data_IF_523610358549
#
_entry.id   IF_523610358549
#
_cell.length_a   1.000
_cell.length_b   1.000
_cell.length_c   1.000
_cell.angle_alpha   90.00
_cell.angle_beta   90.00
_cell.angle_gamma   90.00
#
_symmetry.space_group_name_H-M   'P 1'
#
loop_
_entity.id
_entity.type
_entity.pdbx_description
1 polymer ?
#
# COMPACT_ATOMS: atom_id res chain seq x y z
N UNK A 1 5.90 23.91 0.86
CA UNK A 1 5.35 23.03 2.65
C UNK A 1 4.77 22.02 1.91
N UNK A 2 5.14 20.50 1.58
CA UNK A 2 4.19 19.44 1.66
C UNK A 2 3.78 19.06 2.89
N UNK A 3 2.21 19.65 2.76
CA UNK A 3 1.32 19.12 3.97
C UNK A 3 1.22 17.72 4.02
N UNK A 4 1.67 17.32 5.18
CA UNK A 4 2.10 16.05 5.47
C UNK A 4 0.57 15.46 5.41
N UNK A 5 0.41 14.47 4.64
CA UNK A 5 -0.95 13.32 3.98
C UNK A 5 -1.96 13.24 5.88
N UNK A 6 -3.10 13.84 5.26
CA UNK A 6 -3.76 13.08 6.87
C UNK A 6 -3.52 11.58 6.65
N UNK A 7 -3.78 10.97 8.06
CA UNK A 7 -3.04 9.51 8.04
C UNK A 7 -3.92 8.91 9.12
N UNK A 8 -4.43 7.80 9.08
CA UNK A 8 -4.80 7.18 9.96
C UNK A 8 -3.95 6.54 11.55
N UNK A 9 -2.75 6.11 10.74
CA UNK A 9 -1.59 5.73 11.71
C UNK A 9 -0.42 6.30 10.87
N UNK A 10 0.33 6.71 11.86
CA UNK A 10 2.14 7.29 11.20
C UNK A 10 2.88 6.57 12.20
N UNK A 11 4.12 5.18 11.81
CA UNK A 11 5.23 5.45 12.46
C UNK A 11 6.13 5.85 11.86
N UNK A 12 6.59 7.14 12.50
CA UNK A 12 7.36 7.93 12.14
C UNK A 12 9.51 7.42 12.21
N UNK A 13 8.97 7.11 13.33
CA UNK A 13 10.86 6.48 14.28
C UNK A 13 10.51 5.20 14.99
N UNK A 14 10.91 4.21 15.37
CA UNK A 14 11.29 3.09 16.14
C UNK A 14 11.63 1.62 15.39
N UNK A 15 11.96 0.98 15.92
CA UNK A 15 12.19 -0.64 16.10
C UNK A 15 11.46 -1.45 16.66
N UNK A 16 10.73 -2.82 15.57
CA UNK A 16 10.31 -3.87 16.36
C UNK A 16 8.85 -3.26 16.28
N UNK A 17 8.47 -2.62 15.93
CA UNK A 17 6.78 -1.78 15.92
C UNK A 17 5.64 -3.16 14.91
N UNK A 18 4.96 -3.57 16.13
CA UNK A 18 4.01 -4.17 15.67
C UNK A 18 2.64 -4.16 15.32
N UNK A 19 2.01 -3.48 14.22
CA UNK A 19 0.53 -3.47 14.10
C UNK A 19 -0.30 -4.17 13.95
N UNK A 20 -0.90 -5.14 14.40
CA UNK A 20 -1.71 -5.96 14.15
C UNK A 20 -3.36 -5.77 14.65
N UNK A 21 -4.47 -6.42 13.98
CA UNK A 21 -5.73 -6.55 14.09
C UNK A 21 -6.32 -5.56 14.33
N UNK A 22 -5.79 -4.50 13.21
CA UNK A 22 -6.52 -3.18 13.24
C UNK A 22 -7.53 -3.03 12.09
N UNK A 23 -8.17 -2.28 12.64
CA UNK A 23 -9.15 -1.93 11.06
C UNK A 23 -9.10 -0.27 10.68
N UNK A 24 -9.42 0.53 9.87
CA UNK A 24 -9.21 1.70 9.23
C UNK A 24 -10.15 1.50 8.24
N UNK A 25 -11.20 2.32 8.30
CA UNK A 25 -12.47 2.76 7.66
C UNK A 25 -12.61 4.46 7.67
N UNK A 26 -13.64 3.93 5.80
CA UNK A 26 -14.16 5.69 5.89
C UNK A 26 -13.27 7.02 5.89
N UNK A 27 -11.88 6.62 5.65
CA UNK A 27 -11.14 8.09 5.91
C UNK A 27 -11.38 9.09 4.69
N UNK A 28 -11.73 10.17 4.60
CA UNK A 28 -11.91 11.01 3.10
C UNK A 28 -10.70 12.24 3.75
N UNK A 29 -10.26 13.09 2.46
CA UNK A 29 -9.17 14.07 2.87
C UNK A 29 -8.97 14.72 1.67
N UNK A 30 -9.05 15.85 1.74
CA UNK A 30 -8.87 16.92 0.93
C UNK A 30 -7.32 16.79 0.23
N UNK A 31 -6.43 16.73 0.91
CA UNK A 31 -4.93 16.44 0.63
C UNK A 31 -4.32 14.63 0.24
N UNK A 32 -3.12 14.57 0.49
CA UNK A 32 -2.76 13.53 0.22
C UNK A 32 -2.92 12.10 1.51
N UNK A 33 -3.62 11.23 1.42
CA UNK A 33 -4.13 9.90 2.38
C UNK A 33 -3.13 9.41 2.55
N UNK A 34 -2.72 8.73 3.74
CA UNK A 34 -2.35 7.10 4.04
C UNK A 34 -3.18 6.47 5.10
N UNK A 35 -4.15 5.26 4.92
CA UNK A 35 -4.31 5.14 6.25
C UNK A 35 -3.62 4.08 6.98
N UNK A 36 -2.21 3.91 6.63
CA UNK A 36 -1.22 3.29 7.38
C UNK A 36 -0.02 3.91 6.70
N UNK A 37 0.93 4.29 7.23
CA UNK A 37 2.14 5.04 6.72
C UNK A 37 3.56 4.90 7.69
N UNK A 38 4.40 4.17 6.96
CA UNK A 38 5.90 4.17 7.79
C UNK A 38 6.31 5.03 6.70
N UNK A 39 6.93 6.05 8.31
CA UNK A 39 8.50 7.02 7.91
C UNK A 39 9.76 6.19 7.61
N UNK A 40 10.35 6.96 6.97
CA UNK A 40 11.76 6.46 6.50
C UNK A 40 13.08 6.02 7.22
N UNK A 41 12.55 6.17 8.61
CA UNK A 41 13.26 5.86 10.11
C UNK A 41 12.30 4.90 11.00
N UNK A 42 11.75 4.32 10.35
CA UNK A 42 11.09 3.00 10.84
C UNK A 42 11.30 2.01 10.86
N UNK A 43 12.20 1.40 11.47
CA UNK A 43 12.81 0.10 10.94
C UNK A 43 12.03 -1.35 11.70
N UNK A 44 12.01 -2.37 11.34
CA UNK A 44 11.46 -3.45 11.37
C UNK A 44 10.37 -4.00 11.69
N UNK A 45 9.35 -2.74 11.11
CA UNK A 45 7.76 -3.13 10.88
C UNK A 45 7.47 -4.29 10.58
N UNK A 46 6.21 -4.63 11.39
CA UNK A 46 5.46 -5.49 11.09
C UNK A 46 3.93 -5.46 11.14
N UNK A 47 3.49 -5.48 9.81
CA UNK A 47 2.07 -4.86 10.44
C UNK A 47 1.30 -6.42 9.16
N UNK A 48 0.22 -6.85 10.14
CA UNK A 48 -0.51 -7.90 10.13
C UNK A 48 -1.90 -8.05 10.53
N UNK A 49 -3.05 -8.88 10.15
CA UNK A 49 -4.29 -8.96 9.99
C UNK A 49 -5.09 -8.00 9.91
N UNK A 50 -4.53 -6.73 9.14
CA UNK A 50 -5.14 -5.13 9.44
C UNK A 50 -6.26 -5.40 8.13
N UNK A 51 -7.59 -4.50 8.06
CA UNK A 51 -8.60 -4.39 7.62
C UNK A 51 -8.54 -2.75 7.24
N UNK A 52 -8.05 -2.55 6.03
CA UNK A 52 -8.50 -0.83 5.40
C UNK A 52 -9.11 -1.27 4.69
N UNK A 53 -10.10 -0.02 4.53
CA UNK A 53 -11.59 0.13 3.59
C UNK A 53 -11.88 1.32 3.38
N UNK A 54 -12.46 1.83 1.75
CA UNK A 54 -13.07 3.06 2.11
C UNK A 54 -11.69 4.27 2.23
N UNK A 55 -11.09 4.40 1.64
CA UNK A 55 -10.16 5.62 1.79
C UNK A 55 -9.75 5.94 0.27
N UNK A 56 -10.14 7.15 0.63
CA UNK A 56 -10.75 8.70 -0.32
C UNK A 56 -9.72 9.78 -0.33
N UNK A 57 -9.49 10.46 -1.20
CA UNK A 57 -9.10 11.99 -2.12
C UNK A 57 -9.74 12.25 -3.16
N UNK A 58 -10.72 13.29 -3.24
CA UNK A 58 -10.99 14.22 -4.14
C UNK A 58 -10.08 15.27 -5.00
N UNK A 59 -8.81 14.85 -4.64
CA UNK A 59 -7.82 16.02 -5.08
C UNK A 59 -6.67 15.29 -6.38
N UNK A 60 -7.31 15.11 -7.90
CA UNK A 60 -6.56 14.82 -8.94
C UNK A 60 -4.98 15.08 -8.45
N UNK A 61 -4.21 16.33 -8.53
CA UNK A 61 -2.64 16.45 -7.99
C UNK A 61 -2.58 15.84 -6.59
N UNK A 62 -3.27 15.05 -5.80
CA UNK A 62 -2.72 14.31 -4.37
C UNK A 62 -2.97 12.88 -4.47
N UNK A 63 -2.71 11.96 -3.43
CA UNK A 63 -2.36 10.60 -3.66
C UNK A 63 -3.45 9.79 -2.23
N UNK A 64 -3.58 8.64 -2.86
CA UNK A 64 -4.48 7.79 -1.94
C UNK A 64 -3.83 6.73 -1.57
N UNK A 65 -3.59 6.12 -0.08
CA UNK A 65 -3.20 5.12 -0.20
C UNK A 65 -3.52 4.08 1.09
N UNK A 66 -4.12 2.60 0.44
CA UNK A 66 -4.15 1.82 1.70
C UNK A 66 -2.53 1.90 2.74
N UNK A 67 -2.08 1.32 2.48
CA UNK A 67 -0.60 1.12 3.05
C UNK A 67 0.59 1.63 2.09
N UNK A 68 1.13 2.84 3.33
CA UNK A 68 2.58 3.43 2.15
C UNK A 68 3.97 3.19 2.90
N UNK A 69 4.37 1.92 2.72
CA UNK A 69 5.82 1.65 2.75
C UNK A 69 7.20 2.46 2.79
N UNK A 70 7.57 3.37 3.53
CA UNK A 70 8.82 4.10 2.92
C UNK A 70 10.20 3.63 3.73
N UNK A 71 9.68 2.78 4.66
CA UNK A 71 11.36 2.27 5.53
C UNK A 71 11.46 0.54 4.84
N UNK A 72 12.87 0.61 4.62
CA UNK A 72 13.21 -1.02 4.84
C UNK A 72 12.75 -2.19 5.30
N UNK A 73 12.91 -2.86 5.35
CA UNK A 73 12.70 -4.09 6.00
C UNK A 73 11.81 -4.92 6.91
N UNK A 74 10.46 -3.74 6.10
CA UNK A 74 9.20 -3.94 6.29
C UNK A 74 8.54 -5.43 6.22
N UNK A 75 7.37 -5.79 6.82
CA UNK A 75 6.79 -7.01 6.90
C UNK A 75 5.44 -6.98 7.18
N UNK A 76 4.93 -7.20 6.00
CA UNK A 76 3.44 -7.01 6.10
C UNK A 76 2.77 -8.66 5.62
N UNK A 77 1.74 -8.97 6.52
CA UNK A 77 0.69 -10.00 6.28
C UNK A 77 0.16 -10.61 6.29
N UNK A 78 -1.36 -10.73 6.00
CA UNK A 78 -2.54 -10.95 5.77
C UNK A 78 -3.30 -9.92 6.47
N UNK A 79 -2.89 -8.83 5.09
CA UNK A 79 -3.85 -7.40 5.18
C UNK A 79 -4.74 -7.55 4.19
N UNK A 80 -5.99 -6.72 4.24
CA UNK A 80 -6.99 -6.87 3.17
C UNK A 80 -7.01 -5.15 3.09
N UNK A 81 -7.29 -4.54 1.87
CA UNK A 81 -6.89 -3.35 1.58
C UNK A 81 -8.17 -3.10 0.42
N UNK A 82 -9.14 -2.38 0.68
CA UNK A 82 -10.27 -2.38 0.03
C UNK A 82 -10.71 -0.15 -0.53
N UNK A 83 -11.43 -0.36 -1.73
CA UNK A 83 -11.60 0.71 -2.05
C UNK A 83 -11.04 1.90 -1.59
N UNK A 84 -10.06 1.89 -1.87
CA UNK A 84 -8.84 3.35 -2.33
C UNK A 84 -8.64 3.59 -3.34
N UNK A 85 -9.23 5.00 -2.91
CA UNK A 85 -9.71 5.94 -4.38
C UNK A 85 -8.97 7.46 -4.30
N UNK A 86 -8.85 7.85 -5.32
CA UNK A 86 -8.51 9.14 -5.98
C UNK A 86 -9.55 9.53 -6.52
N UNK A 87 -10.94 9.74 -7.08
CA UNK A 87 -11.74 10.14 -7.31
C UNK A 87 -11.19 11.53 -8.56
N UNK A 88 -10.16 12.18 -8.44
CA UNK A 88 -9.96 13.22 -9.28
C UNK A 88 -8.21 12.78 -10.05
N UNK A 89 -7.48 11.27 -10.07
CA UNK A 89 -6.72 10.88 -10.63
C UNK A 89 -6.40 9.24 -10.51
N UNK A 90 -7.04 8.64 -10.64
CA UNK A 90 -6.96 7.16 -10.34
C UNK A 90 -5.80 6.58 -10.30
N UNK A 91 -5.01 7.03 -11.31
CA UNK A 91 -3.18 6.43 -11.49
C UNK A 91 -2.59 7.26 -10.37
N UNK A 92 -3.24 8.10 -9.19
CA UNK A 92 -2.49 8.14 -7.99
C UNK A 92 -3.16 7.75 -6.78
N UNK A 93 -3.96 6.38 -6.93
CA UNK A 93 -4.63 5.39 -5.80
C UNK A 93 -3.56 4.17 -5.79
N UNK A 94 -3.41 3.59 -4.82
CA UNK A 94 -2.57 2.39 -4.46
C UNK A 94 -2.84 1.87 -3.03
N UNK A 95 -3.62 0.50 -3.27
CA UNK A 95 -3.62 -0.13 -2.16
C UNK A 95 -2.52 -0.57 -1.43
N UNK A 96 -2.22 -1.26 -2.06
CA UNK A 96 -0.56 -1.11 -0.76
C UNK A 96 0.67 -0.57 -1.83
N UNK A 97 1.54 0.48 -1.58
CA UNK A 97 2.61 1.17 -2.06
C UNK A 97 4.08 0.55 -1.76
N UNK A 98 4.93 0.43 -2.15
CA UNK A 98 6.39 -0.06 -1.38
C UNK A 98 7.22 0.91 -2.00
N UNK A 99 7.70 1.78 -1.30
CA UNK A 99 9.27 2.89 -2.33
C UNK A 99 10.53 2.12 -1.35
N UNK A 100 10.91 1.42 -1.11
CA UNK A 100 11.84 1.12 -0.68
C UNK A 100 12.33 -0.61 -0.52
N UNK A 101 13.51 -0.71 -0.24
CA UNK A 101 14.21 -2.20 -0.63
C UNK A 101 13.82 -3.15 0.63
N UNK A 102 13.92 -4.68 0.62
CA UNK A 102 13.57 -5.39 1.21
C UNK A 102 12.50 -5.50 2.28
N UNK A 103 11.09 -5.38 1.19
CA UNK A 103 9.77 -5.24 1.82
C UNK A 103 9.51 -6.74 1.40
N UNK A 104 8.75 -7.43 2.78
CA UNK A 104 7.63 -8.21 2.11
C UNK A 104 6.63 -8.36 2.44
N UNK A 105 5.72 -8.51 1.34
CA UNK A 105 4.28 -8.73 1.29
C UNK A 105 3.69 -10.14 1.00
N UNK A 106 2.83 -10.59 1.90
CA UNK A 106 2.35 -11.86 1.91
C UNK A 106 1.14 -12.39 2.36
N UNK A 107 0.74 -12.88 1.32
CA UNK A 107 -1.09 -13.78 1.75
C UNK A 107 -1.86 -12.24 2.19
N UNK A 108 -1.85 -10.94 1.50
CA UNK A 108 -2.25 -9.50 1.39
C UNK A 108 -3.51 -9.30 -0.16
N UNK A 109 -4.85 -9.01 0.21
CA UNK A 109 -5.50 -8.41 -0.75
C UNK A 109 -5.17 -7.36 -0.93
N UNK A 110 -5.48 -6.13 -2.25
CA UNK A 110 -5.30 -5.26 -2.69
C UNK A 110 -7.22 -5.61 -4.03
N UNK A 111 -8.23 -4.89 -3.32
CA UNK A 111 -8.97 -4.81 -4.66
C UNK A 111 -10.03 -3.70 -4.50
N UNK A 112 -10.76 -3.31 -5.38
CA UNK A 112 -12.01 -2.76 -5.52
C UNK A 112 -11.58 -0.87 -5.66
N UNK A 113 -9.94 -0.73 -5.62
CA UNK A 113 -9.72 0.53 -5.43
C UNK A 113 -9.71 1.39 -6.94
N UNK A 114 -9.89 2.26 -7.36
CA UNK A 114 -9.65 2.88 -8.70
C UNK A 114 -8.35 3.10 -9.59
N UNK A 115 -7.10 2.61 -8.63
CA UNK A 115 -5.80 2.53 -9.04
C UNK A 115 -5.22 1.36 -9.37
N UNK A 116 -4.13 1.33 -8.61
CA UNK A 116 -3.50 0.32 -8.31
C UNK A 116 -3.63 -0.87 -7.35
N UNK A 117 -3.37 -2.49 -7.03
CA UNK A 117 -3.27 -3.00 -6.00
C UNK A 117 -2.17 -2.66 -4.75
N UNK A 118 -1.31 -3.27 -5.65
CA UNK A 118 0.05 -2.90 -5.39
C UNK A 118 0.69 -1.87 -6.23
N UNK A 119 1.90 -0.95 -5.99
CA UNK A 119 2.96 -0.15 -6.60
C UNK A 119 3.69 -0.44 -6.17
N UNK A 120 5.25 -1.37 -6.65
CA UNK A 120 6.35 -0.97 -6.74
C UNK A 120 7.50 -0.44 -7.77
N UNK A 121 7.79 0.92 -6.34
CA UNK A 121 8.44 2.14 -6.81
C UNK A 121 10.08 2.00 -7.23
N UNK A 122 10.82 2.63 -8.04
CA UNK A 122 11.82 1.95 -8.75
C UNK A 122 13.02 2.09 -7.38
N UNK A 123 12.80 2.60 -6.31
CA UNK A 123 13.78 2.24 -5.33
C UNK A 123 13.46 0.99 -4.07
N UNK A 124 12.40 0.57 -4.58
CA UNK A 124 12.21 -0.79 -3.61
C UNK A 124 12.43 -2.21 -4.58
N UNK A 125 13.99 -2.37 -4.79
CA UNK A 125 15.08 -3.53 -4.58
C UNK A 125 14.32 -4.74 -3.71
N UNK A 126 14.43 -5.69 -4.34
CA UNK A 126 14.22 -7.18 -3.56
C UNK A 126 13.07 -7.02 -2.91
N UNK A 127 11.55 -6.16 -3.44
CA UNK A 127 10.78 -6.40 -2.73
C UNK A 127 10.06 -7.98 -3.48
N UNK A 128 9.26 -8.61 -2.59
CA UNK A 128 8.35 -9.58 -2.31
C UNK A 128 7.12 -10.01 -2.41
N UNK A 129 6.53 -9.90 -3.46
CA UNK A 129 4.84 -9.99 -3.02
C UNK A 129 4.88 -11.31 -3.43
N UNK A 130 4.28 -12.06 -2.12
CA UNK A 130 4.04 -13.83 -2.59
C UNK A 130 2.82 -13.71 -2.16
N UNK A 131 2.01 -15.02 -2.82
CA UNK A 131 0.39 -15.58 -2.21
C UNK A 131 -0.12 -14.26 -1.45
N UNK A 132 0.16 -12.95 -2.58
CA UNK A 132 -1.17 -11.96 -2.55
C UNK A 132 -1.98 -11.60 -3.92
N UNK A 133 -3.23 -11.23 -3.59
CA UNK A 133 -3.96 -10.91 -4.89
C UNK A 133 -4.15 -9.53 -5.10
N UNK A 134 -4.21 -9.18 -6.08
CA UNK A 134 -4.86 -7.58 -6.64
C UNK A 134 -5.67 -8.17 -7.76
N UNK A 135 -7.15 -7.26 -7.66
CA UNK A 135 -8.12 -7.69 -8.34
C UNK A 135 -8.88 -6.48 -8.88
N UNK A 136 -10.04 -6.36 -9.36
CA UNK A 136 -11.04 -5.44 -9.51
C UNK A 136 -10.41 -3.76 -9.16
N UNK A 137 -9.16 -3.69 -9.22
CA UNK A 137 -8.63 -2.28 -9.41
C UNK A 137 -8.67 -1.60 -11.10
N UNK A 138 -8.54 -0.07 -10.98
CA UNK A 138 -8.78 0.49 -12.19
C UNK A 138 -7.51 0.58 -13.16
N UNK A 139 -7.15 1.46 -12.96
CA UNK A 139 -6.77 1.99 -14.42
C UNK A 139 -4.99 1.12 -14.94
N UNK A 140 -4.44 0.64 -14.01
CA UNK A 140 -3.31 -0.65 -13.63
C UNK A 140 -3.66 -1.74 -13.34
N UNK A 141 -4.37 -2.90 -13.68
CA UNK A 141 -5.47 -3.87 -12.42
C UNK A 141 -4.64 -4.51 -11.40
N UNK A 142 -3.59 -4.40 -11.09
CA UNK A 142 -2.96 -5.68 -9.78
C UNK A 142 -1.82 -5.21 -10.06
N UNK A 143 -0.17 -5.00 -10.50
CA UNK A 143 0.41 -4.77 -9.72
C UNK A 143 1.67 -3.89 -11.13
N UNK A 144 2.14 -2.79 -10.43
CA UNK A 144 2.55 -1.77 -11.26
C UNK A 144 4.14 -1.89 -10.91
N UNK A 145 5.27 -2.52 -11.23
CA UNK A 145 6.44 -2.73 -10.87
C UNK A 145 6.94 -1.83 -12.11
N UNK A 146 7.13 -0.79 -11.20
CA UNK A 146 8.55 -0.05 -12.16
C UNK A 146 10.07 -0.41 -11.62
N UNK A 147 10.43 -1.35 -10.96
CA UNK A 147 11.76 -2.10 -10.81
C UNK A 147 11.71 -3.88 -11.30
N UNK A 148 12.76 -3.61 -12.15
CA UNK A 148 12.62 -4.97 -13.08
C UNK A 148 13.55 -6.16 -12.16
N UNK A 149 13.54 -5.96 -11.46
CA UNK A 149 15.11 -6.69 -10.20
C UNK A 149 13.34 -7.34 -8.83
N UNK A 150 12.13 -6.92 -9.07
CA UNK A 150 11.18 -7.85 -8.15
C UNK A 150 10.43 -9.14 -8.31
N UNK A 151 10.55 -9.95 -7.90
CA UNK A 151 9.30 -11.04 -7.93
C UNK A 151 8.05 -10.77 -7.58
N UNK A 152 7.23 -10.99 -8.40
CA UNK A 152 6.05 -10.62 -8.48
C UNK A 152 5.01 -12.04 -8.74
N UNK A 153 4.58 -12.54 -7.43
CA UNK A 153 3.56 -13.96 -7.69
C UNK A 153 2.42 -13.87 -8.18
N UNK A 154 2.17 -12.49 -7.80
CA UNK A 154 0.53 -12.13 -7.56
C UNK A 154 -0.38 -11.63 -8.76
N UNK A 155 -0.94 -12.78 -8.72
CA UNK A 155 -1.91 -13.04 -10.36
C UNK A 155 -2.82 -11.92 -10.19
N UNK A 156 -2.58 -11.35 -11.44
CA UNK A 156 -3.61 -10.41 -12.11
C UNK A 156 -4.74 -11.03 -12.67
N UNK A 157 -5.72 -11.40 -11.98
CA UNK A 157 -6.59 -11.96 -12.41
C UNK A 157 -6.59 -13.74 -12.67
N UNK A 158 -6.27 -14.64 -11.62
CA UNK A 158 -5.93 -15.86 -11.39
C UNK A 158 -4.32 -16.32 -12.11
N UNK A 159 -3.29 -16.54 -11.41
CA UNK A 159 -2.61 -17.61 -11.27
C UNK A 159 -2.23 -17.70 -9.88
N UNK A 160 -2.76 -19.01 -9.73
CA UNK A 160 -2.07 -20.08 -8.50
C UNK A 160 -1.00 -20.39 -8.42
N UNK A 161 0.09 -19.65 -7.60
CA UNK A 161 1.33 -21.27 -7.62
C UNK A 161 0.62 -21.45 -5.76
#
# INVERSE_FOLDING_TARGET
AHADPRRALIIRYGDGIVVANCTFRDYLAAGSLAAILTGVFALGITITNCVIDNISTSNGAKFSYGVSLNSPGITVNNIRVTDVDNTGTAANASGIRIVNDNITISNSLAQDGSGKGFEIGAAADNAQINGCVARDNGADTGIDNANGDNYSDAGTGTIVG
#
